data_IF_806040118496
#
_entry.id   IF_806040118496
#
_cell.length_a   1.000
_cell.length_b   1.000
_cell.length_c   1.000
_cell.angle_alpha   90.00
_cell.angle_beta   90.00
_cell.angle_gamma   90.00
#
_symmetry.space_group_name_H-M   'P 1'
#
loop_
_entity.id
_entity.type
_entity.pdbx_description
1 polymer ?
#
# COMPACT_ATOMS: atom_id res chain seq x y z
N UNK A 1 -7.28 16.35 35.77
CA UNK A 1 -8.77 15.61 36.18
C UNK A 1 -8.16 14.37 34.60
N UNK A 2 -7.29 13.44 35.02
CA UNK A 2 -6.52 12.58 34.28
C UNK A 2 -7.93 11.78 34.08
N UNK A 3 -8.60 11.80 32.83
CA UNK A 3 -9.67 10.59 32.60
C UNK A 3 -9.09 9.31 31.69
N UNK A 4 -8.11 8.69 32.49
CA UNK A 4 -7.57 7.63 31.66
C UNK A 4 -8.34 6.40 30.85
N UNK A 5 -8.68 6.92 29.48
CA UNK A 5 -9.11 5.67 28.94
C UNK A 5 -9.04 4.16 28.93
N UNK A 6 -10.16 3.81 29.84
CA UNK A 6 -10.06 2.39 30.30
C UNK A 6 -9.76 1.72 28.69
N UNK A 7 -8.93 -0.01 29.00
CA UNK A 7 -8.80 -0.41 28.24
C UNK A 7 -9.71 -1.10 27.19
N UNK A 8 -10.94 -1.59 27.78
CA UNK A 8 -11.82 -2.12 27.42
C UNK A 8 -12.42 -0.73 26.42
N UNK A 9 -12.34 0.56 26.99
CA UNK A 9 -13.30 1.21 25.82
C UNK A 9 -12.38 2.05 24.79
N UNK A 10 -11.04 1.77 24.85
CA UNK A 10 -10.12 1.99 23.81
C UNK A 10 -10.50 0.92 22.88
N UNK A 11 -10.87 -0.22 23.21
CA UNK A 11 -10.75 -1.30 22.00
C UNK A 11 -11.78 -1.00 21.66
N UNK A 12 -13.24 -0.45 21.75
CA UNK A 12 -14.16 -0.35 21.36
C UNK A 12 -13.69 1.13 20.12
N UNK A 13 -13.26 1.74 20.26
CA UNK A 13 -13.02 2.75 19.61
C UNK A 13 -11.37 2.37 18.29
N UNK A 14 -11.02 1.33 18.79
CA UNK A 14 -9.73 0.74 17.89
C UNK A 14 -9.78 0.86 16.51
N UNK A 15 -10.98 0.14 15.77
CA UNK A 15 -11.57 0.20 14.38
C UNK A 15 -11.60 1.28 13.54
N UNK A 16 -12.35 2.15 14.64
CA UNK A 16 -12.12 3.67 13.88
C UNK A 16 -10.99 4.27 14.14
N UNK A 17 -10.22 4.08 14.99
CA UNK A 17 -8.87 5.00 15.15
C UNK A 17 -7.80 4.33 13.55
N UNK A 18 -8.01 3.13 13.81
CA UNK A 18 -7.17 2.35 12.45
C UNK A 18 -7.64 2.94 10.90
N UNK A 19 -9.32 3.41 10.56
CA UNK A 19 -10.10 3.68 9.96
C UNK A 19 -9.38 5.47 9.51
N UNK A 20 -9.17 5.95 10.64
CA UNK A 20 -8.90 7.10 9.93
C UNK A 20 -7.17 7.27 9.96
N UNK A 21 -6.03 6.61 10.30
CA UNK A 21 -4.75 6.06 9.65
C UNK A 21 -4.82 6.41 8.70
N UNK A 22 -5.52 5.10 7.94
CA UNK A 22 -5.54 4.90 6.82
C UNK A 22 -6.19 5.88 5.84
N UNK A 23 -7.44 6.76 6.19
CA UNK A 23 -7.86 7.89 5.71
C UNK A 23 -6.43 8.86 5.31
N UNK A 24 -6.22 9.05 6.29
CA UNK A 24 -4.42 9.70 6.27
C UNK A 24 -3.85 9.42 5.77
N UNK A 25 -3.55 8.40 5.35
CA UNK A 25 -2.35 7.94 4.80
C UNK A 25 -2.59 7.87 3.00
N UNK A 26 -3.80 7.59 2.72
CA UNK A 26 -4.23 7.68 1.62
C UNK A 26 -4.07 9.44 1.21
N UNK A 27 -4.72 9.99 1.80
CA UNK A 27 -4.58 11.57 1.09
C UNK A 27 -3.09 11.84 1.51
N UNK A 28 -2.60 11.44 2.13
CA UNK A 28 -0.81 11.75 2.28
C UNK A 28 -0.34 11.34 0.82
N UNK A 29 -0.91 10.51 0.69
CA UNK A 29 -0.57 9.73 -0.46
C UNK A 29 -0.91 10.48 -2.07
N UNK A 30 -2.04 11.12 -1.69
CA UNK A 30 -2.52 12.19 -2.78
C UNK A 30 -1.99 13.43 -3.25
N UNK A 31 -1.15 13.88 -1.71
CA UNK A 31 -0.46 15.15 -1.90
C UNK A 31 1.28 14.79 -2.24
N UNK A 32 1.62 13.75 -1.96
CA UNK A 32 3.13 13.41 -2.81
C UNK A 32 2.74 13.12 -4.18
N UNK A 33 2.47 13.31 -5.01
CA UNK A 33 2.63 12.30 -6.29
C UNK A 33 3.81 11.65 -6.64
N UNK A 34 3.78 10.23 -7.22
CA UNK A 34 4.89 9.52 -7.43
C UNK A 34 5.82 10.50 -8.76
N UNK A 35 6.90 10.71 -8.78
CA UNK A 35 7.56 10.99 -10.20
C UNK A 35 8.32 10.47 -10.57
N UNK A 36 8.32 9.84 -11.83
CA UNK A 36 8.92 8.97 -12.70
C UNK A 36 9.99 9.99 -13.22
N UNK A 37 11.01 9.27 -13.25
CA UNK A 37 12.29 10.05 -13.61
C UNK A 37 12.93 9.67 -15.13
N UNK A 38 11.67 10.16 -16.87
CA UNK A 38 11.84 9.81 -17.61
C UNK A 38 13.63 9.22 -18.16
N UNK A 39 14.55 10.25 -17.55
CA UNK A 39 15.91 10.60 -18.07
C UNK A 39 17.06 9.35 -17.30
N UNK A 40 16.59 9.17 -16.28
CA UNK A 40 17.33 8.01 -15.94
C UNK A 40 16.81 6.29 -16.04
N UNK A 41 17.56 5.36 -17.19
CA UNK A 41 17.14 4.09 -17.36
C UNK A 41 17.27 3.32 -15.84
N UNK A 42 16.51 3.56 -15.29
CA UNK A 42 16.18 2.96 -13.78
C UNK A 42 15.28 1.96 -13.63
N UNK A 43 15.17 1.00 -12.80
CA UNK A 43 14.02 -0.29 -13.47
C UNK A 43 12.93 0.33 -13.20
N UNK A 44 12.44 1.58 -12.39
CA UNK A 44 11.19 2.10 -12.85
C UNK A 44 10.63 2.29 -14.08
N UNK A 45 11.52 2.52 -15.25
CA UNK A 45 11.21 2.74 -16.57
C UNK A 45 10.88 1.44 -17.12
N UNK A 46 11.59 0.33 -16.83
CA UNK A 46 10.95 -1.16 -17.40
C UNK A 46 10.21 -1.37 -17.16
N UNK A 47 9.50 -1.27 -15.36
CA UNK A 47 8.37 -1.47 -14.92
C UNK A 47 7.32 -0.83 -15.87
N UNK A 48 7.25 0.16 -15.90
CA UNK A 48 6.29 1.22 -16.59
C UNK A 48 5.70 0.77 -18.17
N UNK A 49 7.45 0.41 -18.49
CA UNK A 49 7.12 0.01 -20.24
C UNK A 49 6.32 -1.32 -20.33
N UNK A 50 7.02 -2.60 -19.64
CA UNK A 50 6.39 -3.33 -19.28
C UNK A 50 4.55 -3.09 -18.61
N UNK A 51 4.14 -2.46 -18.28
CA UNK A 51 2.93 -2.37 -17.54
C UNK A 51 2.20 -1.73 -19.07
N UNK A 52 2.66 -0.88 -19.79
CA UNK A 52 1.99 -0.26 -20.34
C UNK A 52 2.13 -1.50 -21.77
N UNK A 53 2.96 -2.24 -22.55
CA UNK A 53 2.74 -3.66 -23.19
C UNK A 53 1.34 -4.31 -22.63
N UNK A 54 1.25 -4.36 -21.63
CA UNK A 54 0.49 -5.27 -20.72
C UNK A 54 -1.10 -4.95 -21.05
N UNK A 55 -1.20 -3.86 -21.00
CA UNK A 55 -2.19 -2.46 -21.72
C UNK A 55 -2.24 -2.51 -23.04
N UNK A 56 -1.60 -2.82 -23.47
CA UNK A 56 -1.66 -2.95 -25.11
C UNK A 56 -1.76 -4.02 -25.92
N UNK A 57 -2.08 -5.39 -25.16
CA UNK A 57 -1.91 -6.60 -25.06
C UNK A 57 -1.21 -7.56 -25.60
N UNK A 58 0.03 -6.84 -25.04
CA UNK A 58 1.34 -7.49 -25.24
C UNK A 58 2.05 -8.40 -24.33
N UNK A 59 2.16 -9.20 -24.19
CA UNK A 59 2.30 -10.02 -22.64
C UNK A 59 4.30 -9.99 -22.67
N UNK A 60 4.46 -8.85 -21.72
CA UNK A 60 5.85 -8.51 -21.18
C UNK A 60 6.86 -7.80 -22.29
N UNK A 61 6.34 -7.52 -23.58
CA UNK A 61 7.01 -6.81 -24.67
C UNK A 61 8.00 -7.63 -25.06
N UNK A 62 8.84 -6.82 -26.31
CA UNK A 62 9.77 -7.50 -26.65
C UNK A 62 10.92 -8.33 -25.21
N UNK A 63 10.62 -9.74 -25.86
CA UNK A 63 11.57 -10.58 -25.16
C UNK A 63 13.24 -9.97 -25.10
N UNK A 64 13.89 -9.72 -23.68
CA UNK A 64 15.09 -9.26 -23.93
C UNK A 64 15.68 -9.57 -22.60
N UNK A 65 17.12 -9.40 -22.37
CA UNK A 65 17.84 -9.67 -21.18
C UNK A 65 17.34 -8.98 -19.97
N UNK A 66 16.57 -8.18 -20.15
CA UNK A 66 15.74 -7.39 -18.50
C UNK A 66 14.53 -7.77 -18.16
N UNK A 67 13.96 -8.80 -19.38
CA UNK A 67 12.54 -8.85 -19.29
C UNK A 67 12.05 -9.56 -17.91
N UNK A 68 13.27 -11.04 -18.18
CA UNK A 68 12.94 -12.12 -16.72
C UNK A 68 13.43 -11.26 -15.36
N UNK A 69 14.50 -10.19 -14.88
CA UNK A 69 14.90 -9.62 -14.56
C UNK A 69 13.80 -9.16 -13.26
N UNK A 70 12.75 -8.73 -13.75
CA UNK A 70 11.86 -8.32 -12.92
C UNK A 70 10.49 -8.77 -12.97
N UNK A 71 10.20 -9.02 -11.62
CA UNK A 71 8.32 -9.81 -11.33
C UNK A 71 7.50 -9.38 -12.46
N UNK A 72 6.74 -9.87 -12.92
CA UNK A 72 5.04 -9.51 -13.25
C UNK A 72 4.23 -8.67 -12.28
N UNK A 73 4.75 -9.08 -11.21
CA UNK A 73 3.83 -8.22 -9.86
C UNK A 73 3.42 -6.60 -10.39
N UNK A 74 4.62 -6.12 -10.16
CA UNK A 74 4.50 -4.76 -10.16
C UNK A 74 3.92 -3.99 -11.35
N UNK A 75 4.09 -4.58 -12.88
CA UNK A 75 3.45 -3.95 -13.84
C UNK A 75 2.12 -4.31 -13.54
N UNK A 76 1.32 -5.64 -13.38
CA UNK A 76 0.47 -5.88 -12.89
C UNK A 76 -0.81 -5.01 -12.17
N UNK A 77 0.47 -4.48 -10.99
CA UNK A 77 -0.22 -3.90 -10.31
C UNK A 77 -0.53 -2.54 -10.50
N UNK A 78 0.15 -1.79 -11.55
CA UNK A 78 0.40 -0.62 -12.45
C UNK A 78 -0.81 -0.62 -13.56
N UNK A 79 -1.35 -1.68 -13.76
CA UNK A 79 -1.85 -2.02 -14.77
C UNK A 79 -3.52 -2.09 -14.25
N UNK A 80 -4.14 -2.40 -13.01
CA UNK A 80 -4.86 -2.46 -12.07
C UNK A 80 -5.24 -1.11 -11.63
N UNK A 81 -4.10 -0.41 -11.06
CA UNK A 81 -4.27 1.01 -11.03
C UNK A 81 -4.97 1.76 -12.11
N UNK A 82 -4.79 1.12 -13.20
CA UNK A 82 -4.70 2.44 -14.50
C UNK A 82 -6.25 1.83 -14.79
N UNK A 83 -6.59 0.46 -15.21
CA UNK A 83 -8.29 0.10 -14.57
C UNK A 83 -9.03 0.44 -14.21
N UNK A 84 -8.61 0.73 -12.69
CA UNK A 84 -9.57 1.02 -11.96
C UNK A 84 -9.80 2.82 -11.83
N UNK A 85 -9.22 3.29 -12.80
CA UNK A 85 -8.95 4.69 -12.71
C UNK A 85 -8.62 5.57 -11.18
N UNK A 86 -7.73 4.31 -10.51
CA UNK A 86 -6.76 5.11 -9.24
C UNK A 86 -5.86 5.65 -9.22
N UNK A 87 -5.11 6.76 -8.28
CA UNK A 87 -4.32 7.12 -8.91
C UNK A 87 -3.16 5.87 -7.80
N UNK A 88 -1.69 5.74 -8.79
CA UNK A 88 -1.32 4.42 -7.94
C UNK A 88 -0.26 4.80 -6.37
N UNK A 89 -0.47 6.34 -5.63
CA UNK A 89 -0.48 6.36 -4.52
C UNK A 89 -1.59 6.07 -3.69
N UNK A 90 -2.71 5.78 -4.19
CA UNK A 90 -4.07 5.06 -3.56
C UNK A 90 -4.03 4.01 -3.56
N UNK A 91 -4.34 2.95 -4.48
CA UNK A 91 -4.08 1.75 -4.76
C UNK A 91 -3.01 1.54 -3.80
N UNK A 92 -1.90 1.89 -3.66
CA UNK A 92 -0.80 1.22 -3.11
C UNK A 92 -0.87 1.72 -1.28
N UNK A 93 -1.74 2.60 -1.19
CA UNK A 93 -2.03 2.78 0.55
C UNK A 93 -2.92 2.27 0.46
N UNK A 94 -3.75 1.58 -0.32
CA UNK A 94 -5.35 0.39 0.23
C UNK A 94 -4.49 -0.90 0.75
N UNK A 95 -3.84 -0.83 -0.53
CA UNK A 95 -2.97 -2.34 -0.37
C UNK A 95 -2.36 -2.41 0.87
N UNK A 96 -1.46 -1.58 1.50
CA UNK A 96 -0.63 -1.78 2.32
C UNK A 96 -1.25 -1.41 3.89
N UNK A 97 -2.60 -0.66 4.01
CA UNK A 97 -3.74 -0.49 5.01
C UNK A 97 -4.43 -1.82 4.63
N UNK A 98 -4.48 -2.86 3.93
CA UNK A 98 -5.34 -4.14 4.04
C UNK A 98 -4.12 -5.08 4.68
N UNK A 99 -2.43 -4.73 4.18
CA UNK A 99 -1.68 -5.95 4.75
C UNK A 99 -1.42 -5.24 6.15
N UNK A 100 -1.28 -4.36 6.49
CA UNK A 100 -0.69 -4.24 8.11
C UNK A 100 -2.45 -4.57 9.14
N UNK A 101 -3.19 -4.39 8.39
CA UNK A 101 -4.98 -4.82 9.02
C UNK A 101 -4.68 -6.28 9.23
N UNK A 102 -4.63 -7.20 8.05
CA UNK A 102 -4.06 -8.87 8.41
C UNK A 102 -3.54 -8.86 9.04
N UNK A 103 -1.93 -8.48 9.21
CA UNK A 103 -1.04 -8.43 10.04
C UNK A 103 -1.63 -8.43 11.36
N UNK A 104 -2.07 -7.36 11.84
CA UNK A 104 -2.57 -6.74 13.14
C UNK A 104 -3.86 -7.80 13.85
N UNK A 105 -4.51 -8.23 12.91
CA UNK A 105 -5.69 -8.82 13.31
C UNK A 105 -5.03 -10.56 13.46
N UNK A 106 -4.28 -11.33 12.69
CA UNK A 106 -3.54 -12.31 12.91
C UNK A 106 -2.60 -12.53 14.20
N UNK A 107 -1.60 -10.99 14.51
CA UNK A 107 -0.98 -10.93 16.11
C UNK A 107 -2.09 -10.88 17.02
N UNK A 108 -3.27 -10.31 17.19
CA UNK A 108 -4.18 -9.89 18.11
C UNK A 108 -4.87 -11.30 18.99
N UNK A 109 -5.01 -12.27 17.95
CA UNK A 109 -5.21 -13.44 18.72
C UNK A 109 -4.50 -13.83 19.52
N UNK A 110 -3.26 -13.70 19.54
CA UNK A 110 -1.96 -13.96 20.77
C UNK A 110 -1.90 -12.51 21.61
N UNK A 111 -2.00 -11.40 21.05
CA UNK A 111 -1.77 -10.24 21.98
C UNK A 111 -2.41 -9.51 21.81
N UNK A 112 -3.44 -9.49 23.03
CA UNK A 112 -4.70 -8.47 22.94
C UNK A 112 -4.17 -7.43 23.77
N UNK A 113 -2.97 -6.60 23.58
CA UNK A 113 -3.15 -5.04 23.93
C UNK A 113 -3.92 -4.67 22.86
N UNK A 114 -4.74 -3.36 22.70
CA UNK A 114 -5.04 -2.83 21.66
C UNK A 114 -4.29 -1.32 21.60
N UNK A 115 -3.63 -0.85 22.69
CA UNK A 115 -2.51 -0.03 22.14
C UNK A 115 -1.58 -0.47 21.67
N UNK A 116 -1.15 -1.65 21.90
CA UNK A 116 -0.18 -2.26 20.89
C UNK A 116 -0.43 -2.45 19.83
N UNK A 117 -1.94 -2.61 19.09
CA UNK A 117 -1.92 -3.06 18.31
C UNK A 117 -1.88 -1.65 17.10
N UNK A 118 -2.94 -0.73 17.68
CA UNK A 118 -2.51 0.76 17.05
C UNK A 118 -1.22 1.01 16.84
N UNK A 119 -0.26 0.79 17.70
CA UNK A 119 0.96 1.21 17.03
C UNK A 119 1.53 0.72 16.34
N UNK A 120 0.99 -0.79 16.36
CA UNK A 120 2.06 -2.09 15.23
C UNK A 120 1.11 -1.68 13.93
N UNK A 121 0.21 -0.97 14.41
CA UNK A 121 -0.56 -0.93 13.05
C UNK A 121 -0.53 0.91 12.09
N UNK A 122 0.19 1.39 12.86
CA UNK A 122 1.05 2.60 12.70
C UNK A 122 2.17 2.16 11.85
N UNK A 123 2.97 1.71 12.80
CA UNK A 123 4.07 1.76 12.20
C UNK A 123 4.16 0.54 10.76
N UNK A 124 3.17 -0.28 10.60
CA UNK A 124 2.98 -0.98 9.77
C UNK A 124 2.32 -0.13 7.99
N UNK A 125 1.88 0.92 8.22
CA UNK A 125 1.03 2.02 7.66
C UNK A 125 1.99 3.09 6.71
N UNK A 126 3.14 3.27 7.75
CA UNK A 126 3.95 4.16 7.33
C UNK A 126 5.38 3.92 6.98
N UNK A 127 5.71 2.70 6.96
CA UNK A 127 7.13 1.41 6.63
C UNK A 127 7.44 2.14 5.43
#
# INVERSE_FOLDING_TARGET
>A
MHTTLSKKDFSRYLPFLLLVMTVFRVLAGLWFPYMIVAYLRYDDRLLFENAYDLLSGVWLGSYDSYTLAKGIGYPLFLVLAKKLCLPYSVLLSLLQAAGAWLFVRAVSVRWQNPYGQAILYLLLLFS
#
